data_IF_397565143447
#
_entry.id   IF_397565143447
#
_cell.length_a   1.000
_cell.length_b   1.000
_cell.length_c   1.000
_cell.angle_alpha   90.00
_cell.angle_beta   90.00
_cell.angle_gamma   90.00
#
_symmetry.space_group_name_H-M   'P 1'
#
loop_
_entity.id
_entity.type
_entity.pdbx_description
1 polymer ?
#
# COMPACT_ATOMS: atom_id res chain seq x y z
N UNK A 1 33.43 -11.24 38.91
CA UNK A 1 34.32 -12.49 39.23
C UNK A 1 35.31 -11.90 39.98
N UNK A 2 35.44 -12.79 41.28
CA UNK A 2 36.74 -12.61 42.12
C UNK A 2 37.91 -13.22 41.71
N UNK A 3 39.20 -12.10 41.97
CA UNK A 3 40.22 -12.13 41.33
C UNK A 3 40.95 -11.87 42.54
N UNK A 4 41.84 -12.87 42.68
CA UNK A 4 42.87 -12.57 44.02
C UNK A 4 44.40 -12.45 42.86
N UNK A 5 44.94 -10.92 43.02
CA UNK A 5 45.71 -10.58 41.76
C UNK A 5 45.92 -9.41 43.24
N UNK A 6 47.77 -9.48 43.38
CA UNK A 6 48.44 -8.77 44.37
C UNK A 6 48.55 -7.57 43.98
N UNK A 7 48.30 -6.56 44.91
CA UNK A 7 47.83 -4.63 44.68
C UNK A 7 49.02 -4.40 43.91
N UNK A 8 50.22 -4.80 44.54
CA UNK A 8 51.63 -4.44 44.11
C UNK A 8 51.52 -4.80 42.49
N UNK A 9 51.02 -6.02 41.66
CA UNK A 9 51.57 -6.31 40.46
C UNK A 9 50.31 -5.99 39.86
N UNK A 10 49.20 -5.44 40.18
CA UNK A 10 48.04 -4.73 39.68
C UNK A 10 48.87 -3.16 39.77
N UNK A 11 49.07 -2.34 40.37
CA UNK A 11 49.72 -1.46 40.58
C UNK A 11 51.10 -1.34 39.38
N UNK A 12 51.88 -2.20 39.07
CA UNK A 12 52.55 -2.41 38.45
C UNK A 12 52.14 -2.64 36.65
N UNK A 13 51.42 -3.02 36.70
CA UNK A 13 50.49 -2.98 35.16
C UNK A 13 49.87 -1.98 34.98
N UNK A 14 49.24 -1.35 35.70
CA UNK A 14 48.78 0.00 35.76
C UNK A 14 49.92 0.88 35.29
N UNK A 15 50.95 1.31 35.74
CA UNK A 15 51.73 2.27 35.90
C UNK A 15 52.56 1.45 34.14
N UNK A 16 52.66 0.41 34.18
CA UNK A 16 53.06 0.19 32.52
C UNK A 16 52.81 0.25 31.70
N UNK A 17 51.33 0.09 31.93
CA UNK A 17 49.95 0.24 30.79
C UNK A 17 50.55 1.76 30.46
N UNK A 18 49.92 2.65 31.65
CA UNK A 18 50.65 4.49 31.19
C UNK A 18 51.69 4.94 30.34
N UNK A 19 52.65 4.24 30.99
CA UNK A 19 54.26 4.49 30.52
C UNK A 19 54.15 3.93 28.70
N UNK A 20 53.67 2.60 28.85
CA UNK A 20 53.53 2.07 26.79
C UNK A 20 52.62 3.00 26.66
N UNK A 21 51.80 3.45 26.75
CA UNK A 21 50.50 4.31 26.56
C UNK A 21 51.24 5.49 26.01
N UNK A 22 52.09 5.87 26.92
CA UNK A 22 53.04 7.46 26.94
C UNK A 22 53.89 7.32 25.50
N UNK A 23 54.52 6.12 25.85
CA UNK A 23 54.93 5.79 24.51
C UNK A 23 54.92 5.41 23.13
N UNK A 24 53.85 4.87 23.30
CA UNK A 24 52.96 4.66 21.81
C UNK A 24 52.69 5.95 21.00
N UNK A 25 51.64 6.74 22.19
CA UNK A 25 51.66 8.03 21.69
C UNK A 25 52.70 9.14 21.51
N UNK A 26 53.75 9.00 22.05
CA UNK A 26 55.01 9.86 21.27
C UNK A 26 55.75 9.66 20.08
N UNK A 27 55.11 7.89 19.43
CA UNK A 27 55.37 7.46 18.28
C UNK A 27 54.12 7.26 17.52
N UNK A 28 53.40 8.43 17.55
CA UNK A 28 52.34 8.76 16.69
C UNK A 28 51.51 7.67 16.39
N UNK A 29 51.19 5.72 17.06
CA UNK A 29 50.48 4.66 17.10
C UNK A 29 49.72 4.70 18.39
N UNK A 30 49.25 3.82 17.77
CA UNK A 30 47.86 3.50 19.17
C UNK A 30 48.99 1.96 19.70
N UNK A 31 48.16 1.70 21.18
CA UNK A 31 48.99 0.44 21.56
C UNK A 31 48.72 -1.04 20.41
N UNK A 32 49.46 -1.51 20.59
CA UNK A 32 49.31 -2.85 19.96
C UNK A 32 49.22 -3.87 20.90
N UNK A 33 48.06 -5.10 20.78
CA UNK A 33 47.63 -6.32 21.87
C UNK A 33 48.95 -7.03 22.25
N UNK A 34 49.55 -7.09 21.51
CA UNK A 34 50.83 -7.62 21.68
C UNK A 34 51.73 -6.84 23.36
N UNK A 35 51.53 -5.80 23.35
CA UNK A 35 51.71 -5.08 24.39
C UNK A 35 51.22 -4.90 25.24
N UNK A 36 49.97 -5.73 25.23
CA UNK A 36 49.50 -5.48 26.94
C UNK A 36 48.95 -7.19 27.41
N UNK A 37 49.45 -8.10 26.51
CA UNK A 37 49.36 -9.33 27.09
C UNK A 37 49.97 -9.90 28.28
N UNK A 38 51.08 -9.15 28.32
CA UNK A 38 51.66 -9.09 29.60
C UNK A 38 51.26 -8.54 30.74
N UNK A 39 50.15 -7.57 30.57
CA UNK A 39 49.44 -6.88 31.56
C UNK A 39 48.26 -7.09 32.49
N UNK A 40 48.19 -7.43 33.62
CA UNK A 40 47.28 -7.80 34.68
C UNK A 40 45.62 -6.79 34.50
N UNK A 41 44.47 -7.48 33.84
CA UNK A 41 44.09 -5.95 33.56
C UNK A 41 42.74 -6.44 35.08
N UNK A 42 42.35 -5.61 35.66
CA UNK A 42 41.09 -5.97 36.78
C UNK A 42 40.32 -4.56 36.15
N UNK A 43 38.97 -4.86 35.56
CA UNK A 43 37.66 -4.15 35.32
C UNK A 43 36.81 -4.31 36.64
N UNK A 44 37.10 -2.80 37.46
CA UNK A 44 36.24 -2.72 38.88
C UNK A 44 34.81 -3.09 39.02
N UNK A 45 34.32 -2.61 37.28
CA UNK A 45 32.63 -2.79 37.63
C UNK A 45 32.07 -4.50 37.57
N UNK A 46 33.14 -5.67 37.03
CA UNK A 46 32.61 -6.58 36.54
C UNK A 46 33.67 -7.72 37.73
N UNK A 47 34.60 -7.24 38.08
CA UNK A 47 35.72 -7.90 39.07
C UNK A 47 35.52 -7.10 40.23
N UNK A 48 35.64 -8.43 41.43
CA UNK A 48 35.63 -8.00 42.95
C UNK A 48 37.24 -8.73 43.75
N UNK A 49 38.03 -7.83 44.33
CA UNK A 49 39.18 -8.12 44.86
C UNK A 49 38.74 -9.59 45.88
N UNK A 50 39.47 -10.70 45.68
CA UNK A 50 39.16 -11.88 46.57
C UNK A 50 39.19 -11.24 48.42
N UNK A 51 39.71 -10.10 48.53
CA UNK A 51 39.50 -9.77 50.10
C UNK A 51 38.42 -9.20 49.89
N UNK A 52 37.82 -8.11 49.44
CA UNK A 52 36.44 -7.17 49.23
C UNK A 52 35.15 -8.59 49.35
N UNK A 53 35.67 -9.63 48.31
CA UNK A 53 34.21 -10.72 48.06
C UNK A 53 34.21 -11.95 49.30
N UNK A 54 35.18 -11.68 50.48
CA UNK A 54 34.92 -12.64 51.30
C UNK A 54 34.45 -12.33 52.30
N UNK A 55 34.48 -10.62 51.96
CA UNK A 55 33.68 -9.86 53.61
C UNK A 55 31.94 -10.01 52.66
N UNK A 56 31.98 -10.16 51.90
CA UNK A 56 30.30 -9.95 51.40
C UNK A 56 29.81 -11.64 51.38
N UNK A 57 31.02 -12.54 51.39
CA UNK A 57 30.37 -13.84 51.53
C UNK A 57 31.55 -14.53 51.70
N UNK A 58 31.45 -15.46 53.29
CA UNK A 58 33.05 -15.85 53.76
C UNK A 58 33.30 -17.86 53.00
N UNK A 59 32.64 -18.08 51.99
CA UNK A 59 32.47 -19.53 51.28
C UNK A 59 32.79 -18.86 49.95
N UNK A 60 33.11 -17.79 49.39
CA UNK A 60 33.77 -17.59 47.77
C UNK A 60 35.03 -17.96 47.63
N UNK A 61 35.19 -18.46 46.55
CA UNK A 61 36.46 -18.68 46.11
C UNK A 61 36.97 -17.72 45.03
N UNK A 62 38.30 -18.30 44.51
CA UNK A 62 38.70 -17.17 43.70
C UNK A 62 38.50 -18.04 42.02
N UNK A 63 37.98 -16.61 41.36
CA UNK A 63 37.35 -17.34 40.28
C UNK A 63 35.59 -17.49 40.23
N UNK A 64 35.08 -17.85 41.14
CA UNK A 64 33.79 -17.69 41.63
C UNK A 64 32.71 -16.14 41.06
N UNK A 65 32.09 -16.74 40.96
CA UNK A 65 30.63 -15.34 40.25
C UNK A 65 30.22 -14.89 42.07
N UNK A 66 30.44 -13.51 42.31
CA UNK A 66 29.75 -13.05 43.60
C UNK A 66 28.45 -12.39 43.22
N UNK A 67 27.07 -12.89 43.30
CA UNK A 67 25.68 -12.54 43.00
C UNK A 67 25.39 -11.35 43.56
N UNK A 68 25.94 -9.93 43.75
CA UNK A 68 25.47 -8.82 44.39
C UNK A 68 23.96 -8.69 44.65
N UNK A 69 23.22 -8.55 45.40
CA UNK A 69 21.94 -8.00 45.05
C UNK A 69 21.33 -6.49 45.03
N UNK A 70 21.62 -6.27 43.56
CA UNK A 70 21.29 -4.63 43.54
C UNK A 70 19.92 -4.22 44.22
N UNK A 71 20.11 -3.28 44.81
CA UNK A 71 18.84 -2.64 45.48
C UNK A 71 17.87 -2.29 44.12
N UNK A 72 17.07 -2.34 43.62
CA UNK A 72 16.18 -1.78 42.33
C UNK A 72 15.44 -0.37 42.72
N UNK A 73 16.45 1.05 42.34
CA UNK A 73 15.16 1.81 42.99
C UNK A 73 14.34 2.13 42.47
N UNK A 74 13.03 2.46 43.58
CA UNK A 74 11.44 2.47 43.19
C UNK A 74 11.09 3.35 41.74
N UNK A 75 11.97 3.95 41.23
CA UNK A 75 11.74 4.86 40.42
C UNK A 75 12.47 3.50 39.12
N UNK A 76 12.98 2.91 39.06
CA UNK A 76 13.32 1.39 38.44
C UNK A 76 11.90 0.80 37.88
N UNK A 77 11.25 1.05 38.52
CA UNK A 77 9.87 -0.04 38.56
C UNK A 77 8.95 0.11 38.00
N UNK A 78 8.79 2.04 37.97
CA UNK A 78 8.05 3.08 37.11
C UNK A 78 8.51 3.14 35.92
N UNK A 79 9.86 3.31 35.36
CA UNK A 79 10.33 3.23 34.01
C UNK A 79 9.94 1.99 33.35
N UNK A 80 10.40 0.82 34.33
CA UNK A 80 9.71 -0.50 33.75
C UNK A 80 8.95 -0.60 33.02
N UNK A 81 7.97 -0.53 33.85
CA UNK A 81 6.58 -0.42 33.96
C UNK A 81 5.71 0.30 32.63
N UNK A 82 6.07 1.52 32.19
CA UNK A 82 6.13 2.16 31.14
C UNK A 82 6.42 1.84 30.12
N UNK A 83 7.89 1.85 30.11
CA UNK A 83 8.32 0.96 28.84
C UNK A 83 7.93 -0.29 28.54
N UNK A 84 7.19 -1.01 29.29
CA UNK A 84 6.30 -2.17 28.83
C UNK A 84 5.14 -2.23 28.32
N UNK A 85 4.41 -1.35 29.21
CA UNK A 85 3.40 -0.43 28.14
C UNK A 85 3.61 -0.14 27.10
N UNK A 86 4.31 0.64 27.02
CA UNK A 86 4.52 1.11 25.47
C UNK A 86 5.29 0.18 24.34
N UNK A 87 6.03 -0.89 24.64
CA UNK A 87 6.38 -1.91 23.66
C UNK A 87 5.15 -3.01 23.63
N UNK A 88 4.02 -3.15 24.44
CA UNK A 88 2.92 -3.48 24.01
C UNK A 88 1.91 -2.68 23.77
N UNK A 89 1.81 -1.55 23.64
CA UNK A 89 0.95 -0.77 22.30
C UNK A 89 2.25 -0.89 21.10
N UNK A 90 2.79 -0.80 20.91
CA UNK A 90 3.66 -0.94 19.86
C UNK A 90 3.23 -2.21 19.42
N UNK A 91 3.52 -3.43 19.77
CA UNK A 91 3.35 -4.59 19.01
C UNK A 91 2.12 -5.09 19.01
N UNK A 92 1.22 -4.41 19.84
CA UNK A 92 -0.82 -4.56 19.36
C UNK A 92 -0.56 -3.98 18.25
N UNK A 93 -0.03 -2.77 18.01
CA UNK A 93 -0.31 -1.47 16.61
C UNK A 93 0.06 -2.37 15.43
N UNK A 94 1.60 -3.30 15.88
CA UNK A 94 1.72 -3.93 14.66
C UNK A 94 1.00 -5.25 14.40
N UNK A 95 0.60 -5.90 15.02
CA UNK A 95 0.05 -6.87 14.97
C UNK A 95 -1.75 -6.56 14.45
N UNK A 96 -2.40 -4.75 14.69
CA UNK A 96 -3.49 -4.86 14.11
C UNK A 96 -3.33 -4.34 12.56
N UNK A 97 -1.59 -3.91 12.57
CA UNK A 97 -1.26 -3.40 11.48
C UNK A 97 -1.42 -4.57 10.27
N UNK A 98 -1.11 -5.84 10.62
CA UNK A 98 -0.66 -6.78 9.79
C UNK A 98 -1.86 -6.98 9.38
N UNK A 99 -2.61 -7.43 10.47
CA UNK A 99 -4.14 -7.85 10.29
C UNK A 99 -5.16 -7.13 8.89
N UNK A 100 -5.19 -5.82 9.25
CA UNK A 100 -5.55 -5.08 8.23
C UNK A 100 -4.93 -4.85 6.92
N UNK A 101 -3.72 -5.40 6.59
CA UNK A 101 -2.94 -5.54 5.67
C UNK A 101 -3.31 -6.65 4.95
N UNK A 102 -3.61 -7.75 5.41
CA UNK A 102 -3.82 -8.94 5.02
C UNK A 102 -5.05 -9.10 4.54
N UNK A 103 -6.30 -8.20 5.69
CA UNK A 103 -7.97 -8.19 5.07
C UNK A 103 -7.90 -7.30 3.58
N UNK A 104 -7.37 -5.81 3.25
CA UNK A 104 -7.30 -5.34 2.05
C UNK A 104 -6.63 -6.18 1.08
N UNK A 105 -5.62 -6.84 1.59
CA UNK A 105 -4.55 -7.69 0.16
C UNK A 105 -5.58 -8.47 -0.03
N UNK A 106 -6.06 -9.36 0.05
CA UNK A 106 -7.83 -10.26 -0.30
C UNK A 106 -8.61 -9.39 -0.95
N UNK A 107 -8.59 -7.85 -0.75
CA UNK A 107 -9.63 -6.92 -1.26
C UNK A 107 -8.99 -6.46 -2.59
N UNK A 108 -7.94 -6.50 -3.14
CA UNK A 108 -6.80 -5.86 -4.10
C UNK A 108 -8.07 -6.08 -5.29
N UNK A 109 -7.93 -5.07 -6.50
CA UNK A 109 -9.15 -5.34 -7.84
C UNK A 109 -10.40 -5.11 -7.00
N UNK A 110 -10.45 -4.87 -5.87
CA UNK A 110 -12.48 -4.79 -5.67
C UNK A 110 -12.24 -3.07 -5.45
N UNK A 111 -14.53 -2.80 -5.12
CA UNK A 111 -14.44 -1.41 -4.96
C UNK A 111 -14.81 -1.58 -3.51
N UNK A 112 -14.39 -0.32 -2.90
CA UNK A 112 -15.02 0.12 -1.29
C UNK A 112 -15.33 1.32 -1.42
N UNK A 113 -16.44 1.64 -0.13
CA UNK A 113 -16.82 2.81 -0.05
C UNK A 113 -15.85 3.71 1.24
N UNK A 114 -15.71 4.64 0.42
CA UNK A 114 -14.65 5.66 1.82
C UNK A 114 -15.48 7.06 2.01
N UNK A 115 -14.94 7.32 2.86
CA UNK A 115 -15.74 8.89 3.38
C UNK A 115 -14.26 9.64 3.02
N UNK A 116 -13.98 11.06 2.13
CA UNK A 116 -13.59 12.16 2.11
C UNK A 116 -13.00 12.21 3.61
N UNK A 117 -11.82 12.43 3.97
CA UNK A 117 -11.20 13.00 5.17
C UNK A 117 -10.57 14.30 4.93
N UNK A 118 -9.49 14.48 3.92
CA UNK A 118 -8.98 15.59 3.72
C UNK A 118 -8.45 15.85 1.93
N UNK A 119 -7.98 16.73 1.57
CA UNK A 119 -7.11 17.29 0.16
C UNK A 119 -5.66 17.29 0.86
N UNK A 120 -4.80 17.37 0.58
CA UNK A 120 -3.43 18.09 0.88
C UNK A 120 -3.31 19.01 -0.38
N UNK A 121 -2.51 19.97 0.05
CA UNK A 121 -1.92 21.27 -1.12
C UNK A 121 -1.25 20.24 -2.07
N UNK A 122 -0.94 19.33 -2.00
CA UNK A 122 -0.38 18.22 -3.02
C UNK A 122 -1.11 18.25 -4.14
N UNK A 123 -2.63 18.33 -4.21
CA UNK A 123 -4.00 17.56 -4.66
C UNK A 123 -4.50 16.40 -4.31
N UNK A 124 -3.42 15.52 -3.49
CA UNK A 124 -3.77 14.50 -3.38
C UNK A 124 -5.05 14.03 -1.71
N UNK A 125 -5.45 12.63 -2.24
CA UNK A 125 -6.80 12.86 -1.43
C UNK A 125 -6.35 11.84 -0.64
N UNK A 126 -6.81 11.92 0.87
CA UNK A 126 -6.88 10.65 1.88
C UNK A 126 -8.41 10.59 2.01
N UNK A 127 -8.34 9.38 2.11
CA UNK A 127 -10.35 8.51 2.38
C UNK A 127 -10.22 7.74 3.42
N UNK A 128 -10.81 7.95 4.20
CA UNK A 128 -11.30 7.04 5.22
C UNK A 128 -11.71 5.66 5.05
N UNK A 129 -11.37 4.40 5.01
CA UNK A 129 -12.10 3.51 5.00
C UNK A 129 -12.77 2.90 6.07
N UNK A 130 -12.30 3.39 7.26
CA UNK A 130 -13.18 3.07 8.51
C UNK A 130 -11.92 2.38 9.57
N UNK A 131 -11.12 1.52 8.98
CA UNK A 131 -9.93 0.74 9.88
C UNK A 131 -9.20 1.92 9.16
N UNK A 132 -8.97 2.20 8.43
CA UNK A 132 -7.46 2.72 7.83
C UNK A 132 -7.55 3.69 6.84
N UNK A 133 -6.93 4.90 6.46
CA UNK A 133 -6.66 5.68 5.53
C UNK A 133 -6.51 5.05 4.25
N UNK A 134 -7.26 5.07 2.86
CA UNK A 134 -6.79 4.97 1.91
C UNK A 134 -6.38 6.54 1.80
N UNK A 135 -5.25 6.23 0.29
CA UNK A 135 -4.46 7.27 -0.67
C UNK A 135 -4.74 7.28 -1.71
N UNK A 136 -5.36 8.16 -2.29
CA UNK A 136 -6.03 8.80 -3.95
C UNK A 136 -5.24 9.93 -4.19
N UNK A 137 -3.85 9.30 -5.03
CA UNK A 137 -3.33 10.23 -6.40
C UNK A 137 -4.22 11.30 -7.01
N UNK A 138 -3.60 12.68 -7.19
CA UNK A 138 -4.23 13.55 -7.98
C UNK A 138 -4.41 12.66 -9.59
N UNK A 139 -3.40 11.77 -10.43
CA UNK A 139 -3.50 10.88 -11.44
C UNK A 139 -4.44 9.81 -11.19
N UNK A 140 -4.65 9.78 -10.36
CA UNK A 140 -6.14 8.57 -10.20
C UNK A 140 -7.62 8.88 -9.97
N UNK A 141 -7.80 10.54 -9.73
CA UNK A 141 -8.75 10.92 -9.69
C UNK A 141 -9.52 11.11 -10.60
N UNK A 142 -10.86 11.21 -10.61
CA UNK A 142 -11.54 11.39 -11.86
C UNK A 142 -12.00 13.12 -11.87
N UNK A 143 -11.52 13.61 -13.06
CA UNK A 143 -11.78 15.59 -12.89
C UNK A 143 -13.05 15.86 -12.87
N UNK A 144 -14.25 15.43 -12.60
CA UNK A 144 -16.26 15.90 -12.51
C UNK A 144 -15.60 15.51 -11.18
N UNK A 145 -15.20 14.57 -10.17
CA UNK A 145 -15.70 14.42 -9.10
C UNK A 145 -15.08 15.49 -8.29
N UNK A 146 -16.33 16.19 -7.00
CA UNK A 146 -15.85 16.66 -6.34
C UNK A 146 -15.29 16.35 -4.63
N UNK A 147 -14.28 16.52 -4.37
CA UNK A 147 -13.25 15.57 -3.47
C UNK A 147 -13.72 16.59 -2.35
N UNK A 148 -15.04 16.91 -1.77
CA UNK A 148 -14.95 17.40 -0.36
C UNK A 148 -14.60 16.27 0.88
N UNK A 149 -13.98 17.10 1.97
CA UNK A 149 -14.40 16.55 3.22
C UNK A 149 -15.84 15.57 3.73
N UNK A 150 -15.92 14.67 3.82
CA UNK A 150 -16.96 14.19 4.36
C UNK A 150 -18.13 13.33 3.78
N UNK A 151 -17.63 13.80 1.92
CA UNK A 151 -18.38 13.09 1.14
C UNK A 151 -18.39 11.48 1.14
N UNK A 152 -18.98 10.78 0.77
CA UNK A 152 -18.97 9.20 0.39
C UNK A 152 -18.66 9.24 -1.00
N UNK A 153 -17.87 8.74 -1.23
CA UNK A 153 -17.80 7.93 -2.55
C UNK A 153 -17.39 6.44 -2.94
N UNK A 154 -17.05 5.43 -3.51
CA UNK A 154 -17.16 4.11 -4.33
C UNK A 154 -15.32 4.57 -4.91
N UNK A 155 -14.51 3.94 -4.42
CA UNK A 155 -13.48 3.60 -5.22
C UNK A 155 -12.94 2.53 -5.15
N UNK A 156 -11.69 2.33 -6.60
CA UNK A 156 -11.50 0.83 -6.82
C UNK A 156 -9.65 0.89 -6.01
N UNK A 157 -9.67 -0.33 -4.97
CA UNK A 157 -8.72 -1.10 -4.77
C UNK A 157 -7.38 -0.66 -5.63
N UNK A 158 -6.75 -0.17 -6.23
CA UNK A 158 -5.93 -0.29 -7.40
C UNK A 158 -4.49 -1.41 -6.80
N UNK A 159 -4.25 -0.76 -5.55
CA UNK A 159 -2.76 -1.96 -5.13
C UNK A 159 -2.90 -1.40 -3.31
N UNK A 160 -1.95 -2.39 -3.06
CA UNK A 160 -2.02 -2.81 -1.15
C UNK A 160 -0.53 -3.42 -1.27
N UNK A 161 0.55 -2.50 -0.69
CA UNK A 161 1.46 -2.51 -0.11
C UNK A 161 1.68 -2.15 0.97
N UNK A 162 3.31 -2.99 1.93
CA UNK A 162 3.86 -2.48 3.16
C UNK A 162 4.69 -1.58 3.36
N UNK A 163 3.96 -0.16 3.27
CA UNK A 163 4.63 1.43 3.96
C UNK A 163 5.28 0.81 4.86
N UNK A 164 6.17 1.99 5.46
CA UNK A 164 6.49 2.21 6.17
C UNK A 164 6.29 2.83 7.60
N UNK A 165 4.84 2.95 8.12
CA UNK A 165 4.22 3.29 8.85
C UNK A 165 2.75 2.19 8.68
N UNK A 166 2.90 1.28 7.78
CA UNK A 166 1.43 0.60 7.98
C UNK A 166 1.46 0.17 6.55
N UNK A 167 0.00 -0.36 6.53
CA UNK A 167 -0.41 -0.82 5.27
C UNK A 167 -0.95 0.72 4.28
N UNK A 168 -0.34 0.63 2.77
CA UNK A 168 -0.73 1.65 1.96
C UNK A 168 -1.59 1.32 1.25
N UNK A 169 -2.89 1.61 0.95
CA UNK A 169 -3.87 1.28 0.38
C UNK A 169 -4.02 2.45 -1.14
N UNK A 170 -3.68 1.90 -2.09
CA UNK A 170 -3.48 3.14 -3.50
C UNK A 170 -5.00 3.02 -3.29
N UNK A 171 -6.15 4.03 -4.07
CA UNK A 171 -6.88 4.41 -4.43
C UNK A 171 -6.83 4.53 -5.86
N UNK A 172 -7.77 4.43 -6.46
CA UNK A 172 -8.24 4.93 -8.41
C UNK A 172 -9.70 5.35 -8.38
N UNK A 173 -9.93 6.23 -9.01
CA UNK A 173 -11.70 6.49 -9.57
C UNK A 173 -11.50 6.77 -10.91
N UNK A 174 -10.28 6.54 -11.84
CA UNK A 174 -9.78 6.93 -13.36
C UNK A 174 -9.58 5.52 -13.56
N UNK A 175 -9.57 4.27 -12.99
CA UNK A 175 -9.15 3.02 -13.81
C UNK A 175 -10.27 2.39 -14.61
N UNK A 176 -10.34 2.15 -15.67
CA UNK A 176 -11.12 1.00 -16.34
C UNK A 176 -11.34 0.12 -15.43
N UNK A 177 -11.00 -0.65 -14.85
CA UNK A 177 -11.76 -1.68 -14.03
C UNK A 177 -12.83 -1.33 -12.62
N UNK A 178 -12.56 0.22 -12.27
CA UNK A 178 -13.57 0.68 -11.64
C UNK A 178 -15.21 0.63 -12.73
N UNK A 179 -14.55 0.85 -13.98
CA UNK A 179 -16.39 0.60 -14.61
C UNK A 179 -16.68 -0.91 -14.45
N UNK A 180 -15.68 -2.04 -14.51
CA UNK A 180 -16.07 -3.07 -14.92
C UNK A 180 -16.64 -3.61 -13.34
N UNK A 181 -16.23 -3.25 -12.40
CA UNK A 181 -16.65 -3.85 -10.58
C UNK A 181 -18.07 -2.69 -10.66
N UNK A 182 -18.53 -1.95 -11.43
CA UNK A 182 -19.67 -0.98 -11.01
C UNK A 182 -20.88 -1.31 -11.87
N UNK A 183 -20.48 -2.20 -12.85
CA UNK A 183 -21.19 -2.71 -13.56
C UNK A 183 -21.76 -4.17 -13.32
N UNK A 184 -20.32 -5.03 -12.60
CA UNK A 184 -20.37 -6.00 -11.86
C UNK A 184 -21.36 -6.05 -10.30
N UNK A 185 -21.68 -4.61 -9.64
CA UNK A 185 -22.30 -4.27 -8.86
C UNK A 185 -24.09 -3.98 -8.90
N UNK A 186 -24.15 -3.28 -10.03
CA UNK A 186 -25.27 -2.74 -10.46
C UNK A 186 -26.48 -3.75 -11.16
N UNK A 187 -25.50 -4.85 -11.88
CA UNK A 187 -26.06 -5.76 -13.05
C UNK A 187 -26.14 -7.11 -12.48
N UNK A 188 -27.63 -7.62 -11.86
CA UNK A 188 -27.35 -8.96 -11.43
C UNK A 188 -26.59 -10.26 -12.79
N UNK A 189 -27.19 -9.73 -13.77
CA UNK A 189 -26.83 -10.42 -14.91
C UNK A 189 -25.20 -10.99 -14.92
N UNK A 190 -24.89 -9.59 -15.01
CA UNK A 190 -23.00 -9.71 -14.88
C UNK A 190 -22.43 -10.40 -13.69
N UNK A 191 -22.70 -10.07 -12.51
CA UNK A 191 -22.75 -11.15 -11.22
C UNK A 191 -22.83 -12.42 -11.75
N UNK A 192 -24.01 -12.79 -12.05
CA UNK A 192 -24.28 -14.47 -12.19
C UNK A 192 -23.34 -15.20 -13.71
N UNK A 193 -22.63 -14.66 -13.90
CA UNK A 193 -21.84 -14.65 -15.22
C UNK A 193 -23.31 -15.20 -16.60
N UNK A 194 -24.65 -14.55 -16.69
CA UNK A 194 -25.52 -15.07 -17.81
C UNK A 194 -24.79 -13.59 -18.92
N UNK A 195 -24.42 -12.56 -18.04
CA UNK A 195 -23.68 -11.32 -19.14
C UNK A 195 -22.39 -11.40 -18.88
N UNK A 196 -21.83 -11.01 -20.60
CA UNK A 196 -20.33 -11.23 -20.34
C UNK A 196 -20.05 -9.47 -20.51
N UNK A 197 -19.11 -8.60 -20.02
CA UNK A 197 -18.32 -7.82 -20.04
C UNK A 197 -17.34 -8.07 -20.86
N UNK A 198 -16.88 -7.78 -22.01
CA UNK A 198 -16.07 -8.18 -23.13
C UNK A 198 -14.94 -6.77 -23.06
N UNK A 199 -15.40 -5.61 -23.18
CA UNK A 199 -14.29 -4.98 -23.23
C UNK A 199 -14.53 -3.39 -22.61
N UNK A 200 -13.97 -2.78 -22.42
CA UNK A 200 -14.04 -1.59 -21.82
C UNK A 200 -12.84 -0.72 -22.24
N UNK A 201 -13.45 0.71 -22.97
CA UNK A 201 -12.90 2.09 -23.20
C UNK A 201 -12.96 2.64 -22.49
N UNK A 202 -12.19 3.79 -21.93
CA UNK A 202 -12.75 5.18 -20.74
C UNK A 202 -11.69 5.96 -21.06
N UNK A 203 -12.44 6.74 -20.85
CA UNK A 203 -12.40 8.46 -20.71
C UNK A 203 -12.96 8.72 -19.47
N UNK A 204 -11.75 8.68 -18.23
CA UNK A 204 -12.34 9.36 -17.07
C UNK A 204 -12.75 10.48 -16.62
N UNK A 205 -14.44 10.59 -16.13
CA UNK A 205 -14.63 11.74 -16.22
C UNK A 205 -15.43 12.57 -17.52
N UNK A 206 -15.26 11.56 -18.27
CA UNK A 206 -15.85 12.01 -19.90
C UNK A 206 -16.81 11.10 -20.05
N UNK A 207 -16.36 10.07 -20.77
CA UNK A 207 -16.43 9.10 -21.51
C UNK A 207 -16.55 7.97 -21.31
N UNK A 208 -17.50 6.54 -20.82
CA UNK A 208 -16.15 5.24 -21.13
C UNK A 208 -17.60 4.24 -22.45
N UNK A 209 -16.94 3.37 -23.00
CA UNK A 209 -17.59 2.75 -24.02
C UNK A 209 -17.79 1.33 -23.28
N UNK A 210 -18.74 0.73 -22.86
CA UNK A 210 -18.31 -0.94 -22.50
C UNK A 210 -19.11 -1.76 -23.73
N UNK A 211 -18.47 -2.96 -23.82
CA UNK A 211 -19.01 -3.82 -24.59
C UNK A 211 -19.88 -5.11 -24.15
N UNK A 212 -20.82 -5.51 -24.24
CA UNK A 212 -21.45 -6.75 -23.43
C UNK A 212 -21.91 -8.23 -24.83
N UNK A 213 -22.23 -8.52 -23.95
CA UNK A 213 -22.41 -10.64 -24.45
C UNK A 213 -22.80 -11.47 -23.62
N UNK A 214 -23.67 -11.79 -23.98
CA UNK A 214 -24.35 -13.01 -24.01
C UNK A 214 -25.05 -14.10 -24.61
N UNK A 215 -24.53 -15.57 -24.46
CA UNK A 215 -25.15 -16.60 -25.20
C UNK A 215 -26.52 -16.79 -25.25
N UNK A 216 -27.06 -16.65 -24.08
CA UNK A 216 -28.83 -17.06 -23.81
C UNK A 216 -29.35 -15.67 -24.90
N UNK A 217 -29.77 -15.87 -25.68
CA UNK A 217 -30.97 -15.92 -27.01
C UNK A 217 -32.34 -15.04 -25.89
N UNK A 218 -32.33 -15.16 -24.58
CA UNK A 218 -33.66 -15.00 -23.92
C UNK A 218 -33.24 -13.54 -22.99
N UNK A 219 -31.92 -13.26 -23.45
CA UNK A 219 -31.69 -12.00 -22.29
C UNK A 219 -30.99 -11.03 -23.63
N UNK A 220 -32.10 -9.92 -23.53
CA UNK A 220 -31.43 -8.35 -24.39
C UNK A 220 -30.12 -7.81 -23.75
N UNK A 221 -28.62 -7.68 -23.89
CA UNK A 221 -27.47 -7.75 -23.50
C UNK A 221 -27.38 -6.33 -23.42
N UNK A 222 -27.48 -5.03 -23.69
CA UNK A 222 -27.87 -3.83 -24.22
C UNK A 222 -29.09 -3.50 -22.86
N UNK A 223 -30.37 -4.15 -22.84
CA UNK A 223 -31.41 -3.82 -22.28
C UNK A 223 -31.85 -4.05 -21.09
N UNK A 224 -30.49 -5.19 -20.56
CA UNK A 224 -29.98 -5.66 -19.19
C UNK A 224 -29.37 -4.69 -18.49
N UNK A 225 -28.13 -4.35 -19.11
CA UNK A 225 -27.23 -3.00 -18.41
C UNK A 225 -28.22 -1.79 -18.51
N UNK A 226 -29.23 -1.10 -19.14
CA UNK A 226 -29.70 -0.01 -19.55
C UNK A 226 -30.39 0.00 -18.23
N UNK A 227 -31.47 -1.29 -18.12
CA UNK A 227 -32.36 -1.49 -16.77
C UNK A 227 -33.81 -0.72 -17.39
N UNK A 228 -34.87 -0.95 -16.47
CA UNK A 228 -35.93 -0.31 -16.98
C UNK A 228 -35.84 1.10 -16.61
N UNK A 229 -36.23 1.93 -17.82
CA UNK A 229 -36.43 3.47 -18.18
C UNK A 229 -35.06 3.85 -18.04
N UNK A 230 -33.78 3.34 -18.05
CA UNK A 230 -32.47 3.87 -18.21
C UNK A 230 -32.32 3.71 -16.65
N UNK A 231 -32.91 2.94 -15.60
CA UNK A 231 -32.65 3.27 -14.21
C UNK A 231 -31.21 3.02 -13.69
N UNK A 232 -30.42 1.75 -14.39
CA UNK A 232 -29.23 1.04 -14.01
C UNK A 232 -28.05 1.65 -14.48
N UNK A 233 -28.13 2.66 -16.16
CA UNK A 233 -27.44 2.93 -16.45
C UNK A 233 -27.41 4.34 -15.87
N UNK A 234 -28.55 4.81 -15.58
CA UNK A 234 -28.13 6.08 -14.74
C UNK A 234 -27.48 6.30 -12.85
N UNK A 235 -27.82 4.92 -12.54
CA UNK A 235 -27.13 4.56 -11.47
C UNK A 235 -25.99 4.40 -11.56
N UNK A 236 -25.30 4.23 -12.78
CA UNK A 236 -23.73 3.46 -12.83
C UNK A 236 -23.14 5.27 -13.54
N UNK A 237 -23.25 5.79 -14.09
CA UNK A 237 -23.66 6.95 -14.71
C UNK A 237 -23.20 8.12 -13.14
N UNK A 238 -24.06 8.04 -12.40
CA UNK A 238 -24.02 8.83 -11.10
C UNK A 238 -22.92 8.69 -10.13
N UNK A 239 -22.38 7.00 -9.99
CA UNK A 239 -21.66 6.83 -9.26
C UNK A 239 -20.29 6.80 -10.24
N UNK A 240 -20.04 7.10 -11.47
CA UNK A 240 -18.89 7.60 -12.00
C UNK A 240 -18.62 9.51 -12.19
N UNK A 241 -19.34 9.72 -11.35
CA UNK A 241 -19.71 11.45 -11.30
C UNK A 241 -20.34 12.22 -12.64
N UNK A 242 -20.73 11.51 -13.21
CA UNK A 242 -21.46 12.21 -14.50
C UNK A 242 -20.95 11.87 -15.67
N UNK A 243 -20.31 10.71 -15.49
CA UNK A 243 -19.05 10.33 -17.01
C UNK A 243 -20.41 9.74 -18.10
N UNK A 244 -20.08 10.06 -19.19
CA UNK A 244 -21.42 9.51 -19.94
C UNK A 244 -20.78 7.59 -20.68
N UNK A 245 -21.58 6.99 -20.54
CA UNK A 245 -21.60 5.71 -20.16
C UNK A 245 -22.16 5.06 -21.73
N UNK A 246 -21.77 4.91 -22.83
CA UNK A 246 -22.48 4.52 -23.73
C UNK A 246 -22.25 2.22 -23.43
N UNK A 247 -23.32 1.62 -23.84
CA UNK A 247 -23.07 0.10 -23.81
C UNK A 247 -23.36 -0.09 -25.07
N UNK A 248 -22.60 -0.69 -25.49
CA UNK A 248 -22.49 -1.66 -27.08
C UNK A 248 -22.60 -3.24 -26.78
N UNK A 249 -23.04 -4.04 -27.66
CA UNK A 249 -23.08 -5.24 -28.07
C UNK A 249 -21.83 -5.98 -28.49
N UNK A 250 -21.55 -6.74 -28.21
CA UNK A 250 -20.00 -7.25 -28.74
C UNK A 250 -20.29 -8.20 -29.89
N UNK A 251 -19.69 -8.56 -31.06
CA UNK A 251 -19.47 -9.29 -31.87
C UNK A 251 -18.46 -9.74 -32.46
N UNK A 252 -18.47 -11.19 -32.37
CA UNK A 252 -17.08 -12.13 -33.17
C UNK A 252 -16.60 -11.68 -34.34
N UNK A 253 -17.62 -11.07 -35.48
CA UNK A 253 -17.67 -10.36 -36.57
C UNK A 253 -17.54 -8.87 -36.25
N UNK A 254 -15.70 -8.32 -36.87
CA UNK A 254 -15.01 -7.35 -36.34
C UNK A 254 -15.91 -6.26 -36.98
N UNK A 255 -16.50 -6.55 -38.19
CA UNK A 255 -17.28 -5.27 -38.78
C UNK A 255 -18.60 -5.02 -38.11
N UNK A 256 -18.87 -5.70 -37.54
CA UNK A 256 -20.37 -5.47 -36.60
C UNK A 256 -19.68 -5.17 -35.81
N UNK A 257 -18.89 -5.34 -34.83
CA UNK A 257 -18.53 -4.79 -33.65
C UNK A 257 -17.84 -3.08 -33.49
N UNK A 258 -17.54 -3.38 -35.05
CA UNK A 258 -16.74 -1.52 -34.97
C UNK A 258 -17.58 -0.81 -35.48
N UNK A 259 -19.09 -1.28 -36.25
CA UNK A 259 -19.99 -0.49 -36.30
C UNK A 259 -20.88 -0.14 -35.06
N UNK A 260 -21.29 -1.29 -34.27
CA UNK A 260 -21.89 -1.17 -32.65
C UNK A 260 -20.75 -0.17 -31.73
N UNK A 261 -19.73 -0.30 -32.19
CA UNK A 261 -18.50 0.21 -31.26
C UNK A 261 -18.54 2.06 -31.50
N UNK A 262 -19.16 2.34 -32.62
CA UNK A 262 -19.24 3.52 -33.67
C UNK A 262 -20.60 4.02 -32.55
N UNK A 263 -21.15 3.75 -32.00
CA UNK A 263 -22.53 3.97 -31.64
C UNK A 263 -22.40 5.45 -30.58
N UNK A 264 -23.17 6.28 -30.64
CA UNK A 264 -24.86 6.43 -31.52
C UNK A 264 -24.32 6.60 -33.20
N UNK A 265 -23.45 6.71 -33.86
CA UNK A 265 -23.79 7.16 -34.89
C UNK A 265 -23.98 6.24 -35.88
N UNK A 266 -24.43 6.25 -36.88
CA UNK A 266 -24.95 5.18 -37.85
C UNK A 266 -23.99 4.96 -38.96
N UNK A 267 -23.24 3.89 -39.09
CA UNK A 267 -22.39 3.28 -39.72
C UNK A 267 -23.03 2.15 -41.24
N UNK A 268 -22.81 3.29 -42.21
CA UNK A 268 -23.32 2.03 -43.34
C UNK A 268 -22.34 0.85 -43.90
N UNK A 269 -21.20 1.06 -43.44
CA UNK A 269 -20.20 0.07 -44.32
C UNK A 269 -19.11 0.29 -43.33
N UNK A 270 -18.53 -1.18 -43.12
CA UNK A 270 -17.15 -0.98 -42.58
C UNK A 270 -16.12 -2.25 -43.30
N UNK A 271 -15.24 -1.25 -43.79
CA UNK A 271 -13.88 -1.68 -44.31
C UNK A 271 -12.64 -2.55 -43.86
N UNK A 272 -12.44 -3.53 -43.66
CA UNK A 272 -11.03 -3.35 -42.99
C UNK A 272 -10.43 -4.18 -44.23
N UNK A 273 -8.96 -3.62 -43.60
CA UNK A 273 -7.72 -4.07 -44.58
C UNK A 273 -7.49 -4.84 -44.42
N UNK A 274 -6.74 -6.18 -45.47
CA UNK A 274 -5.95 -7.17 -45.96
C UNK A 274 -5.02 -7.76 -44.62
N UNK A 275 -4.47 -6.17 -43.90
CA UNK A 275 -3.39 -6.69 -42.84
C UNK A 275 -4.51 -6.86 -41.29
N UNK A 276 -5.84 -6.20 -41.62
CA UNK A 276 -6.26 -6.57 -40.43
C UNK A 276 -5.89 -5.37 -39.11
N UNK A 277 -4.95 -4.06 -39.55
CA UNK A 277 -4.65 -3.59 -38.58
C UNK A 277 -5.49 -1.84 -38.37
N UNK A 278 -6.04 -1.55 -39.72
CA UNK A 278 -7.08 -1.13 -40.05
C UNK A 278 -8.08 -1.11 -40.70
N UNK A 279 -9.36 -0.04 -40.54
CA UNK A 279 -10.55 -0.21 -40.37
C UNK A 279 -10.90 1.36 -41.31
N UNK A 280 -11.49 1.45 -42.24
CA UNK A 280 -12.31 2.46 -42.77
C UNK A 280 -13.99 2.37 -42.78
N UNK A 281 -14.80 2.97 -41.50
CA UNK A 281 -15.63 3.28 -41.38
C UNK A 281 -16.80 4.24 -42.33
N UNK A 282 -17.76 4.36 -42.93
CA UNK A 282 -18.24 4.87 -44.22
C UNK A 282 -19.73 5.31 -43.40
N UNK A 283 -19.61 6.82 -43.14
CA UNK A 283 -20.78 6.79 -42.83
C UNK A 283 -21.28 8.30 -43.96
N UNK A 284 -22.74 8.88 -43.27
CA UNK A 284 -23.61 9.59 -43.96
C UNK A 284 -22.67 11.17 -43.44
N UNK A 285 -22.71 12.50 -44.61
CA UNK A 285 -22.12 13.59 -43.85
C UNK A 285 -22.57 13.75 -42.54
N UNK A 286 -24.40 13.84 -42.82
CA UNK A 286 -24.87 14.38 -41.42
C UNK A 286 -24.61 13.55 -39.93
N UNK A 287 -23.74 11.84 -40.05
CA UNK A 287 -23.67 11.20 -39.16
C UNK A 287 -21.89 11.68 -38.95
N UNK A 288 -21.03 12.39 -39.83
CA UNK A 288 -19.67 12.07 -39.48
C UNK A 288 -19.13 13.11 -38.63
N UNK A 289 -19.81 13.96 -38.28
CA UNK A 289 -19.39 14.57 -36.71
C UNK A 289 -20.08 13.71 -35.53
N UNK A 290 -21.14 13.01 -35.60
CA UNK A 290 -21.09 11.99 -34.54
C UNK A 290 -20.43 11.10 -34.46
N UNK A 291 -19.65 10.15 -35.23
CA UNK A 291 -18.93 9.06 -35.72
C UNK A 291 -17.26 9.52 -35.23
N UNK A 292 -17.26 10.48 -35.34
CA UNK A 292 -16.35 11.25 -34.77
C UNK A 292 -15.73 11.52 -33.47
N UNK A 293 -17.08 12.47 -32.98
CA UNK A 293 -17.30 12.70 -31.62
C UNK A 293 -16.07 13.87 -31.41
N UNK A 294 -16.28 14.53 -30.37
CA UNK A 294 -15.61 15.77 -29.74
C UNK A 294 -14.63 15.41 -29.65
N UNK A 295 -13.70 16.53 -30.12
CA UNK A 295 -11.75 15.89 -30.54
C UNK A 295 -11.97 14.61 -30.06
N UNK A 296 -12.54 14.13 -31.00
CA UNK A 296 -12.35 12.18 -31.87
C UNK A 296 -13.01 11.26 -30.54
N UNK A 297 -13.18 11.94 -29.72
CA UNK A 297 -13.47 11.38 -28.36
C UNK A 297 -14.08 9.69 -28.71
N UNK A 298 -15.08 9.64 -29.63
CA UNK A 298 -15.79 8.69 -30.22
C UNK A 298 -15.05 7.71 -30.93
N UNK A 299 -14.32 8.41 -31.58
CA UNK A 299 -13.28 7.54 -32.46
C UNK A 299 -12.48 6.33 -31.78
N UNK A 300 -12.08 6.99 -30.94
CA UNK A 300 -10.71 6.91 -29.45
C UNK A 300 -10.95 5.57 -28.56
N UNK A 301 -12.23 6.00 -28.73
CA UNK A 301 -13.25 4.74 -27.25
C UNK A 301 -13.19 3.63 -28.25
#
# INVERSE_FOLDING_TARGET
>A
MVEDIKEEELERSREKFKERREQARKEGRELREEELEDLVHFNEKEQIMFSDAKEIDEDIEVGDTLKIPLEIPGEFGRMAAQTAKQVIIQKLKEAERENVFEEYKEKEGTIVEGVIQSVKDSGNVLVDLGKINGFLPHKEQNPQDEYAPGKRLIFHIKSVEKGSKGPEILLSRSSEEMVNLIFEREIPEIESGELELKSVAREAGSRSKVSVWTDDDSIDPIGSCIGRRGSRITTIIDELGGEKVDVVEYSDDPKEYIKNALSPADVEEVKISEYGEEATAVVDEDQFSLAIGKNGQNVRL
#
